data_IF_703925970707
#
_entry.id   IF_703925970707
#
_cell.length_a   1.000
_cell.length_b   1.000
_cell.length_c   1.000
_cell.angle_alpha   90.00
_cell.angle_beta   90.00
_cell.angle_gamma   90.00
#
_symmetry.space_group_name_H-M   'P 1'
#
loop_
_entity.id
_entity.type
_entity.pdbx_description
1 polymer ?
#
# COMPACT_ATOMS: atom_id res chain seq x y z
N UNK A 1 0.44 -56.09 7.08
CA UNK A 1 1.30 -55.40 6.30
C UNK A 1 0.57 -54.04 5.35
N UNK A 2 0.44 -53.08 5.91
CA UNK A 2 -0.24 -51.73 5.71
C UNK A 2 0.72 -50.90 4.70
N UNK A 3 0.60 -51.08 3.30
CA UNK A 3 1.00 -50.06 2.39
C UNK A 3 0.73 -48.68 2.70
N UNK A 4 1.86 -47.86 3.02
CA UNK A 4 1.85 -46.14 3.04
C UNK A 4 1.79 -45.55 2.12
N UNK A 5 0.38 -44.70 0.94
CA UNK A 5 0.70 -44.18 0.41
C UNK A 5 1.68 -43.17 0.29
N UNK A 6 2.17 -42.90 -1.06
CA UNK A 6 3.27 -41.91 -1.32
C UNK A 6 2.50 -40.93 -1.78
N UNK A 7 2.89 -39.67 -1.15
CA UNK A 7 2.50 -38.52 -1.34
C UNK A 7 2.73 -37.68 -2.78
N UNK A 8 1.86 -37.26 -3.64
CA UNK A 8 2.52 -36.81 -4.76
C UNK A 8 3.86 -36.07 -4.50
N UNK A 9 4.93 -35.75 -5.01
CA UNK A 9 6.06 -34.98 -4.58
C UNK A 9 5.44 -33.55 -5.52
N UNK A 10 5.99 -32.40 -5.28
CA UNK A 10 5.92 -31.53 -5.49
C UNK A 10 6.33 -30.96 -7.02
N UNK A 11 5.01 -30.22 -7.63
CA UNK A 11 5.14 -29.72 -8.89
C UNK A 11 5.90 -28.85 -9.45
N UNK A 12 6.72 -29.20 -10.04
CA UNK A 12 7.63 -28.43 -10.69
C UNK A 12 7.35 -26.94 -11.02
N UNK A 13 8.13 -25.90 -10.44
CA UNK A 13 8.01 -24.61 -10.54
C UNK A 13 8.70 -24.33 -11.98
N UNK A 14 8.60 -24.82 -12.92
CA UNK A 14 8.46 -24.55 -13.94
C UNK A 14 9.54 -23.02 -14.16
N UNK A 15 10.41 -23.02 -14.54
CA UNK A 15 11.48 -21.51 -14.25
C UNK A 15 10.91 -20.70 -15.57
N UNK A 16 10.11 -19.70 -14.89
CA UNK A 16 9.81 -19.23 -16.15
C UNK A 16 10.90 -18.80 -17.27
N UNK A 17 10.56 -18.41 -18.45
CA UNK A 17 11.73 -17.79 -19.07
C UNK A 17 11.78 -16.27 -18.86
N UNK A 18 12.56 -15.18 -18.85
CA UNK A 18 12.50 -13.90 -18.91
C UNK A 18 11.42 -13.30 -19.73
N UNK A 19 11.22 -13.61 -21.16
CA UNK A 19 9.86 -13.32 -22.16
C UNK A 19 8.66 -14.01 -22.00
N UNK A 20 8.44 -14.56 -20.56
CA UNK A 20 6.04 -14.45 -20.57
C UNK A 20 6.20 -13.49 -19.52
N UNK A 21 4.84 -12.85 -20.02
CA UNK A 21 4.07 -11.96 -19.45
C UNK A 21 3.65 -12.28 -18.44
N UNK A 22 4.33 -11.57 -16.90
CA UNK A 22 3.51 -11.88 -15.77
C UNK A 22 1.36 -12.03 -15.84
N UNK A 23 1.40 -13.47 -15.86
CA UNK A 23 -0.29 -13.44 -15.48
C UNK A 23 -0.73 -13.19 -13.93
N UNK A 24 -1.63 -12.13 -14.41
CA UNK A 24 -2.78 -11.95 -13.16
C UNK A 24 -3.84 -12.42 -13.09
N UNK A 25 -4.18 -13.06 -12.42
CA UNK A 25 -5.82 -13.41 -11.18
C UNK A 25 -6.19 -12.04 -11.12
N UNK A 26 -7.32 -11.14 -11.04
CA UNK A 26 -7.50 -9.89 -11.23
C UNK A 26 -8.75 -10.33 -10.22
N UNK A 27 -8.69 -10.04 -8.80
CA UNK A 27 -9.78 -10.30 -8.20
C UNK A 27 -11.16 -9.01 -8.07
N UNK A 28 -12.44 -9.31 -8.74
CA UNK A 28 -13.43 -7.92 -8.95
C UNK A 28 -12.46 -7.13 -9.98
N UNK A 29 -12.55 -7.49 -10.97
CA UNK A 29 -12.36 -6.73 -12.19
C UNK A 29 -12.97 -5.65 -13.05
N UNK A 30 -14.54 -5.61 -12.48
CA UNK A 30 -14.96 -4.47 -13.27
C UNK A 30 -15.38 -3.34 -11.63
N UNK A 31 -14.34 -3.47 -11.11
CA UNK A 31 -14.43 -2.54 -9.44
C UNK A 31 -13.54 -1.21 -10.20
N UNK A 32 -13.41 0.01 -9.90
CA UNK A 32 -12.75 1.00 -10.30
C UNK A 32 -11.33 0.88 -10.42
N UNK A 33 -10.71 0.19 -9.44
CA UNK A 33 -9.19 -0.51 -9.41
C UNK A 33 -8.83 -1.76 -10.40
N UNK A 34 -10.18 -2.23 -10.45
CA UNK A 34 -9.79 -3.55 -11.67
C UNK A 34 -9.56 -2.75 -12.88
N UNK A 35 -10.65 -2.13 -13.31
CA UNK A 35 -10.59 -1.14 -14.83
C UNK A 35 -9.00 -0.77 -15.02
N UNK A 36 -8.31 -0.02 -14.16
CA UNK A 36 -7.49 0.53 -14.18
C UNK A 36 -6.18 0.27 -14.18
N UNK A 37 -6.48 -1.28 -13.50
CA UNK A 37 -5.04 -2.26 -13.36
C UNK A 37 -5.68 -3.15 -14.79
N UNK A 38 -6.38 -3.22 -15.12
CA UNK A 38 -6.64 -3.94 -16.42
C UNK A 38 -6.26 -2.95 -17.79
N UNK A 39 -6.35 -1.27 -17.73
CA UNK A 39 -5.89 -0.51 -18.38
C UNK A 39 -4.39 -0.66 -18.51
N UNK A 40 -3.87 -0.10 -16.89
CA UNK A 40 -2.67 -0.55 -16.58
C UNK A 40 -1.76 -1.57 -17.43
N UNK A 41 -2.18 -2.69 -17.32
CA UNK A 41 -1.75 -4.16 -17.96
C UNK A 41 -1.68 -4.42 -20.02
N UNK A 42 -2.51 -3.43 -20.31
CA UNK A 42 -2.74 -3.12 -21.64
C UNK A 42 -1.54 -2.22 -22.13
N UNK A 43 -1.22 -0.98 -21.46
CA UNK A 43 0.10 -0.57 -21.69
C UNK A 43 1.30 -1.06 -21.37
N UNK A 44 1.37 -2.05 -20.48
CA UNK A 44 2.72 -3.05 -20.16
C UNK A 44 2.47 -4.77 -21.17
N UNK A 45 3.60 -4.86 -21.67
CA UNK A 45 3.25 -6.00 -22.58
C UNK A 45 3.97 -7.11 -21.54
N UNK A 46 5.01 -6.38 -20.14
CA UNK A 46 5.43 -7.50 -19.36
C UNK A 46 4.06 -7.85 -18.04
N UNK A 47 2.91 -7.87 -18.50
CA UNK A 47 1.54 -8.52 -18.23
C UNK A 47 0.83 -8.69 -19.09
N UNK A 48 0.06 -9.65 -18.26
CA UNK A 48 -1.46 -10.42 -18.98
C UNK A 48 -2.53 -10.70 -17.86
N UNK A 49 -3.42 -10.07 -18.12
CA UNK A 49 -4.81 -10.84 -17.53
C UNK A 49 -5.15 -12.28 -17.82
N UNK A 50 -5.01 -13.33 -16.76
CA UNK A 50 -5.20 -14.31 -16.96
C UNK A 50 -6.15 -14.83 -15.56
N UNK A 51 -7.75 -15.15 -15.79
CA UNK A 51 -8.54 -15.19 -14.37
C UNK A 51 -8.22 -16.88 -13.62
N UNK A 52 -7.79 -17.81 -14.24
CA UNK A 52 -7.68 -19.29 -14.09
C UNK A 52 -6.72 -19.50 -13.78
N UNK A 53 -5.42 -19.12 -14.33
CA UNK A 53 -3.89 -19.83 -14.05
C UNK A 53 -2.97 -18.20 -14.12
N UNK A 54 -3.42 -17.51 -12.60
CA UNK A 54 -2.66 -16.06 -12.51
C UNK A 54 -1.54 -16.64 -11.89
N UNK A 55 -0.06 -15.91 -11.89
CA UNK A 55 1.24 -16.17 -11.47
C UNK A 55 1.30 -14.93 -10.21
N UNK A 56 -0.10 -14.17 -9.88
CA UNK A 56 0.00 -13.37 -9.64
C UNK A 56 -2.00 -13.18 -9.02
N UNK A 57 -2.16 -13.04 -7.47
CA UNK A 57 -3.83 -12.40 -7.85
C UNK A 57 -3.41 -10.84 -6.78
N UNK A 58 -4.43 -9.76 -7.35
CA UNK A 58 -4.50 -8.67 -7.58
C UNK A 58 -5.60 -8.55 -6.39
N UNK A 59 -6.57 -8.06 -5.28
CA UNK A 59 -7.52 -8.10 -4.68
C UNK A 59 -7.68 -6.49 -4.73
N UNK A 60 -8.55 -5.62 -5.19
CA UNK A 60 -8.97 -4.41 -4.54
C UNK A 60 -10.37 -4.72 -4.82
N UNK A 61 -11.14 -5.12 -3.54
CA UNK A 61 -12.51 -5.60 -4.05
C UNK A 61 -13.22 -4.94 -2.48
N UNK A 62 -13.67 -5.58 -1.37
CA UNK A 62 -14.35 -5.34 -0.28
C UNK A 62 -13.65 -5.95 0.50
N UNK A 63 -13.79 -5.63 1.95
CA UNK A 63 -13.52 -6.05 3.50
C UNK A 63 -14.45 -7.88 3.25
N UNK A 64 -15.57 -7.32 3.04
CA UNK A 64 -16.32 -8.99 2.53
C UNK A 64 -15.72 -10.16 1.49
N UNK A 65 -15.23 -9.39 0.27
CA UNK A 65 -14.48 -10.33 -0.82
C UNK A 65 -13.03 -10.80 -0.34
N UNK A 66 -12.08 -10.47 0.87
CA UNK A 66 -11.49 -10.58 1.39
C UNK A 66 -11.36 -12.33 1.55
N UNK A 67 -12.04 -12.69 2.02
CA UNK A 67 -12.05 -14.08 2.24
C UNK A 67 -11.85 -14.93 1.16
N UNK A 68 -12.86 -14.64 -0.21
CA UNK A 68 -12.61 -15.29 -1.21
C UNK A 68 -11.53 -14.98 -1.81
N UNK A 69 -11.19 -13.87 -1.75
CA UNK A 69 -9.82 -13.48 -2.91
C UNK A 69 -8.24 -14.50 -1.76
N UNK A 70 -8.29 -14.49 -0.38
CA UNK A 70 -7.03 -15.35 0.33
C UNK A 70 -7.88 -16.89 -0.08
N UNK A 71 -8.68 -17.65 0.72
CA UNK A 71 -9.06 -18.99 -0.07
C UNK A 71 -8.53 -19.21 -1.12
N UNK A 72 -8.50 -18.69 -2.31
CA UNK A 72 -8.57 -18.72 -3.71
C UNK A 72 -6.98 -18.60 -4.38
N UNK A 73 -6.52 -17.21 -3.98
CA UNK A 73 -5.08 -17.60 -3.42
C UNK A 73 -4.44 -18.44 -2.70
N UNK A 74 -4.25 -19.00 -1.58
CA UNK A 74 -3.88 -19.96 -0.85
C UNK A 74 -4.08 -21.32 -1.57
N UNK A 75 -5.57 -21.98 -1.67
CA UNK A 75 -5.41 -22.61 -2.48
C UNK A 75 -4.87 -23.03 -3.96
N UNK A 76 -4.71 -22.05 -4.49
CA UNK A 76 -3.60 -21.69 -5.90
C UNK A 76 -1.84 -21.55 -5.33
N UNK A 77 -1.80 -21.88 -4.23
CA UNK A 77 -0.56 -21.63 -4.26
C UNK A 77 -0.04 -20.35 -4.31
N UNK A 78 -0.60 -19.19 -4.99
CA UNK A 78 -0.03 -18.27 -5.60
C UNK A 78 -0.28 -16.72 -4.72
N UNK A 79 1.12 -15.74 -4.49
CA UNK A 79 0.91 -14.36 -4.14
C UNK A 79 -0.19 -13.56 -4.43
N UNK A 80 -0.67 -12.95 -3.14
CA UNK A 80 -1.78 -11.67 -3.35
C UNK A 80 -1.11 -10.24 -3.01
N UNK A 81 -1.54 -9.48 -4.02
CA UNK A 81 -1.82 -8.29 -3.53
C UNK A 81 -3.11 -8.00 -2.81
N UNK A 82 -3.01 -7.40 -1.38
CA UNK A 82 -4.65 -6.73 -1.31
C UNK A 82 -4.35 -5.42 -0.79
N UNK A 83 -5.51 -4.77 -2.13
CA UNK A 83 -5.65 -3.20 -1.59
C UNK A 83 -6.56 -2.66 -1.22
N UNK A 84 -7.63 -3.99 -0.71
CA UNK A 84 -9.15 -3.49 -0.13
C UNK A 84 -8.27 -2.75 1.03
N UNK A 85 -9.08 -1.67 1.34
CA UNK A 85 -9.05 -0.89 2.51
C UNK A 85 -10.29 -1.05 3.56
N UNK A 86 -10.09 -0.13 4.81
CA UNK A 86 -11.69 -1.04 5.64
C UNK A 86 -11.24 -2.15 6.49
N UNK A 87 -10.60 -3.12 6.52
CA UNK A 87 -9.71 -4.22 7.24
C UNK A 87 -10.11 -4.31 8.62
N UNK A 88 -10.71 -4.75 9.11
CA UNK A 88 -11.01 -5.06 10.56
C UNK A 88 -9.73 -6.03 11.47
N UNK A 89 -9.38 -6.20 12.66
CA UNK A 89 -8.82 -7.01 13.21
C UNK A 89 -9.11 -8.67 12.88
N UNK A 90 -10.38 -9.08 12.28
CA UNK A 90 -10.46 -10.10 11.97
C UNK A 90 -9.62 -10.66 10.39
N UNK A 91 -9.91 -9.47 9.79
CA UNK A 91 -9.19 -9.59 8.39
C UNK A 91 -7.60 -9.86 8.59
N UNK A 92 -7.30 -9.06 9.37
CA UNK A 92 -5.47 -8.74 9.68
C UNK A 92 -5.14 -10.35 10.15
N UNK A 93 -5.54 -10.99 11.22
CA UNK A 93 -5.61 -12.50 11.64
C UNK A 93 -5.65 -13.14 10.00
N UNK A 94 -6.54 -13.42 9.59
CA UNK A 94 -6.74 -14.29 7.99
C UNK A 94 -5.59 -13.95 7.22
N UNK A 95 -4.88 -12.63 6.95
CA UNK A 95 -4.02 -12.25 6.16
C UNK A 95 -2.66 -12.71 6.73
N UNK A 96 -2.34 -13.05 8.15
CA UNK A 96 -1.31 -13.16 8.73
C UNK A 96 -1.80 -14.74 8.83
N UNK A 97 -2.56 -15.54 8.64
CA UNK A 97 -2.52 -16.97 8.68
C UNK A 97 -2.53 -17.37 6.91
N UNK A 98 -2.82 -16.85 6.11
CA UNK A 98 -2.06 -17.12 4.88
C UNK A 98 -0.72 -16.73 4.61
N UNK A 99 -0.20 -15.68 5.01
CA UNK A 99 1.18 -15.47 5.14
C UNK A 99 2.00 -16.34 5.10
N UNK A 100 1.22 -17.19 6.06
CA UNK A 100 2.62 -18.80 6.22
C UNK A 100 2.43 -19.82 5.01
N UNK A 101 1.68 -19.31 4.21
CA UNK A 101 1.58 -20.28 3.01
C UNK A 101 1.75 -19.85 1.66
N UNK A 102 1.84 -18.44 1.15
CA UNK A 102 1.71 -18.13 0.66
C UNK A 102 2.48 -16.24 0.83
N UNK A 103 3.35 -15.65 -0.27
CA UNK A 103 3.16 -14.33 -0.05
C UNK A 103 2.41 -13.42 -0.29
N UNK A 104 2.14 -12.49 0.85
CA UNK A 104 1.36 -11.49 1.01
C UNK A 104 1.47 -10.25 1.18
N UNK A 105 1.46 -9.80 -0.11
CA UNK A 105 1.53 -7.94 0.36
C UNK A 105 0.27 -6.75 0.67
N UNK A 106 0.05 -6.58 1.87
CA UNK A 106 -1.23 -5.35 2.04
C UNK A 106 -0.86 -4.40 1.84
N UNK A 107 -1.52 -3.47 1.43
CA UNK A 107 -1.26 -1.80 0.69
C UNK A 107 -2.35 -0.96 0.87
N UNK A 108 -2.67 -0.32 1.87
CA UNK A 108 -3.73 0.93 1.47
C UNK A 108 -3.79 1.97 0.33
N UNK A 109 -2.50 2.02 -0.21
CA UNK A 109 -2.12 2.46 -0.94
C UNK A 109 -0.80 1.91 -2.22
N UNK A 110 -0.96 1.63 -3.46
CA UNK A 110 -0.19 1.14 -3.98
C UNK A 110 0.64 2.01 -4.76
N UNK A 111 0.97 3.39 -4.69
CA UNK A 111 1.77 4.44 -5.26
C UNK A 111 3.29 3.74 -4.82
N UNK A 112 4.19 4.31 -5.53
CA UNK A 112 5.57 3.92 -5.57
C UNK A 112 5.75 5.26 -4.64
N UNK A 113 5.44 6.79 -5.41
CA UNK A 113 5.75 7.84 -5.08
C UNK A 113 5.39 7.99 -3.80
N UNK A 114 4.34 7.93 -3.30
CA UNK A 114 3.86 7.48 -1.53
C UNK A 114 4.35 6.76 -0.79
N UNK A 115 4.69 5.46 -1.15
CA UNK A 115 5.84 4.63 -0.36
C UNK A 115 7.09 5.15 -0.08
N UNK A 116 7.91 5.72 -1.12
CA UNK A 116 8.67 6.09 -1.16
C UNK A 116 9.24 7.69 -0.38
N UNK A 117 8.11 8.09 -0.41
CA UNK A 117 7.71 9.77 0.42
C UNK A 117 7.62 8.98 2.01
N UNK A 118 7.18 8.06 1.82
CA UNK A 118 7.07 7.10 3.66
C UNK A 118 7.88 7.46 4.35
N UNK A 119 9.20 6.53 3.59
CA UNK A 119 10.48 6.13 3.91
C UNK A 119 11.53 7.37 4.10
N UNK A 120 11.27 8.68 3.18
CA UNK A 120 11.72 9.44 3.14
C UNK A 120 11.64 10.30 3.95
N UNK A 121 10.19 10.57 4.91
CA UNK A 121 9.40 11.49 6.48
C UNK A 121 9.80 10.36 7.09
N UNK A 122 9.97 9.37 7.40
CA UNK A 122 10.48 8.53 8.49
C UNK A 122 11.99 8.69 8.37
N UNK A 123 12.82 9.15 7.89
CA UNK A 123 14.23 8.91 7.71
C UNK A 123 14.40 10.43 8.23
N UNK A 124 13.97 11.25 7.60
CA UNK A 124 13.77 12.69 7.70
C UNK A 124 13.45 13.13 9.63
N UNK A 125 12.21 12.45 10.22
CA UNK A 125 12.14 12.83 11.23
C UNK A 125 13.00 12.33 12.04
N UNK A 126 13.57 11.31 12.07
CA UNK A 126 14.49 10.26 12.68
C UNK A 126 16.06 11.32 12.70
N UNK A 127 15.88 11.82 11.80
CA UNK A 127 17.64 12.65 11.74
C UNK A 127 17.86 14.27 12.02
N UNK A 128 16.29 14.61 11.83
CA UNK A 128 16.07 16.27 12.16
C UNK A 128 15.45 16.23 13.65
N UNK A 129 15.11 15.22 14.31
CA UNK A 129 14.51 14.86 15.59
C UNK A 129 13.80 15.82 16.70
N UNK A 130 13.41 16.27 17.24
CA UNK A 130 12.31 15.99 17.96
C UNK A 130 12.08 17.72 18.03
N UNK A 131 13.35 18.99 17.96
CA UNK A 131 13.27 20.13 17.89
C UNK A 131 12.55 20.62 16.31
N UNK A 132 12.18 19.73 15.24
CA UNK A 132 11.16 19.92 14.54
C UNK A 132 10.18 20.19 14.42
N UNK A 133 9.40 20.99 14.34
CA UNK A 133 7.54 20.53 14.34
C UNK A 133 7.57 20.25 12.84
N UNK A 134 6.20 19.07 13.19
CA UNK A 134 5.62 18.26 11.91
C UNK A 134 4.33 18.55 11.53
N UNK A 135 3.97 18.90 10.53
CA UNK A 135 2.76 19.08 9.85
C UNK A 135 2.47 18.43 8.69
N UNK A 136 1.19 17.57 8.06
CA UNK A 136 0.87 17.34 7.31
C UNK A 136 -0.18 17.79 6.55
N UNK A 137 -0.08 18.46 5.44
CA UNK A 137 -1.43 19.16 4.86
C UNK A 137 -1.45 18.15 3.42
N UNK A 138 -3.04 17.82 3.45
CA UNK A 138 -3.54 17.05 2.34
C UNK A 138 -4.71 18.00 1.38
N UNK A 139 -4.62 17.83 0.37
CA UNK A 139 -5.77 17.92 -0.98
C UNK A 139 -6.09 17.06 -1.29
N UNK A 140 -7.87 16.80 -1.45
CA UNK A 140 -8.49 15.88 -2.32
C UNK A 140 -9.72 16.58 -2.99
N UNK A 141 -10.14 16.16 -3.90
CA UNK A 141 -11.40 16.24 -4.62
C UNK A 141 -12.71 16.78 -4.20
N UNK A 142 -13.33 17.78 -4.10
CA UNK A 142 -14.55 18.22 -3.02
C UNK A 142 -15.66 16.84 -2.69
N UNK A 143 -15.29 15.60 -3.52
CA UNK A 143 -16.53 14.85 -2.73
C UNK A 143 -15.45 13.54 -1.87
N UNK A 144 -14.46 14.00 -1.15
CA UNK A 144 -14.13 13.16 -0.40
C UNK A 144 -14.44 13.12 1.17
N UNK A 145 -15.23 12.57 1.81
CA UNK A 145 -15.62 12.03 2.97
C UNK A 145 -14.53 12.09 4.04
N UNK A 146 -13.71 11.18 4.15
CA UNK A 146 -12.59 11.08 5.35
C UNK A 146 -11.88 12.66 5.45
N UNK A 147 -11.35 13.17 6.13
CA UNK A 147 -10.55 14.25 6.78
C UNK A 147 -9.66 13.34 7.73
N UNK A 148 -8.42 13.54 8.13
CA UNK A 148 -7.38 13.20 7.40
C UNK A 148 -7.62 11.89 6.23
N UNK A 149 -6.79 12.51 5.36
CA UNK A 149 -6.85 11.17 4.23
C UNK A 149 -6.04 9.71 4.84
N UNK A 150 -6.53 8.70 4.65
CA UNK A 150 -5.65 7.92 5.16
C UNK A 150 -3.98 7.62 4.81
N UNK A 151 -3.38 8.00 3.62
CA UNK A 151 -2.66 8.28 3.44
C UNK A 151 -1.38 9.06 3.83
N UNK A 152 -2.62 10.80 4.71
CA UNK A 152 -2.14 11.55 5.44
C UNK A 152 -1.87 11.08 6.75
N UNK A 153 -2.38 10.09 7.28
CA UNK A 153 -2.28 9.51 8.96
C UNK A 153 -1.21 8.48 8.55
N UNK A 154 -0.98 7.81 7.46
CA UNK A 154 0.22 7.07 7.17
C UNK A 154 1.65 7.62 7.05
N UNK A 155 1.54 8.79 6.72
CA UNK A 155 2.65 9.82 6.49
C UNK A 155 2.86 9.84 8.15
N UNK A 156 2.37 10.56 8.82
CA UNK A 156 2.62 11.03 10.34
C UNK A 156 2.77 9.76 11.14
N UNK A 157 2.18 8.22 11.03
CA UNK A 157 2.84 7.50 11.42
C UNK A 157 4.08 7.18 11.61
N UNK A 158 4.54 7.20 9.44
CA UNK A 158 5.32 7.22 9.18
C UNK A 158 6.96 8.22 9.82
N UNK A 159 6.36 9.48 10.48
CA UNK A 159 7.08 10.63 11.07
C UNK A 159 6.96 9.79 12.85
N UNK A 160 6.24 9.76 13.17
CA UNK A 160 6.47 9.10 14.27
C UNK A 160 7.42 8.04 14.63
N UNK A 161 7.11 7.02 13.56
CA UNK A 161 8.05 5.68 13.60
C UNK A 161 9.52 6.09 13.61
N UNK A 162 10.24 7.54 13.09
CA UNK A 162 11.15 7.99 12.63
C UNK A 162 11.57 8.13 13.91
N UNK A 163 10.64 9.03 14.99
CA UNK A 163 11.01 9.38 16.00
C UNK A 163 10.79 7.87 17.30
N UNK A 164 10.41 7.36 17.21
CA UNK A 164 10.83 6.24 17.64
C UNK A 164 9.63 6.37 19.38
N UNK A 165 8.59 7.01 18.83
CA UNK A 165 7.15 7.89 19.15
C UNK A 165 6.23 6.93 19.10
N UNK A 166 4.61 7.00 19.48
CA UNK A 166 3.45 7.29 19.32
C UNK A 166 3.32 8.33 18.79
N UNK A 167 2.38 8.04 17.23
CA UNK A 167 1.68 9.61 17.14
C UNK A 167 0.81 9.93 18.24
N UNK A 168 1.42 11.62 18.68
CA UNK A 168 0.10 12.35 18.92
C UNK A 168 -0.06 13.46 18.11
N UNK A 169 -1.50 12.87 17.23
CA UNK A 169 -2.22 13.96 16.35
C UNK A 169 -2.72 14.55 16.86
N UNK A 170 -2.42 16.00 16.16
CA UNK A 170 -3.37 17.60 16.28
C UNK A 170 -3.91 17.45 15.15
N UNK A 171 -5.72 18.01 15.30
CA UNK A 171 -6.56 18.08 14.04
C UNK A 171 -7.15 19.69 14.15
N UNK A 172 -7.42 20.56 13.92
CA UNK A 172 -8.42 21.34 13.33
C UNK A 172 -7.86 22.34 14.69
N UNK A 173 -6.87 22.60 14.36
CA UNK A 173 -6.46 24.38 14.97
C UNK A 173 -7.28 25.57 14.22
N UNK A 174 -8.23 26.02 15.25
CA UNK A 174 -9.49 26.94 14.98
C UNK A 174 -9.98 27.69 16.03
N UNK A 175 -9.70 28.75 16.07
CA UNK A 175 -9.81 29.94 17.52
C UNK A 175 -8.92 30.42 17.66
N UNK A 176 -8.76 30.90 19.06
CA UNK A 176 -7.30 31.90 19.76
C UNK A 176 -7.25 31.36 20.85
N UNK A 177 -5.89 31.38 21.20
CA UNK A 177 -4.94 30.58 22.03
C UNK A 177 -4.55 29.26 22.22
N UNK A 178 -5.12 29.18 20.46
CA UNK A 178 -4.51 27.24 20.01
C UNK A 178 -2.95 27.00 20.38
N UNK A 179 -1.95 26.46 21.39
CA UNK A 179 -0.89 26.44 20.49
C UNK A 179 -0.55 24.92 20.59
N UNK A 180 0.83 25.22 19.58
CA UNK A 180 0.64 23.53 19.21
C UNK A 180 1.66 23.11 20.57
N UNK A 181 0.84 21.68 20.37
CA UNK A 181 1.78 20.39 21.66
C UNK A 181 2.75 20.07 20.90
N UNK A 182 3.85 19.81 22.20
CA UNK A 182 4.86 19.35 21.79
C UNK A 182 5.07 17.87 21.76
N UNK A 183 5.85 17.77 20.52
CA UNK A 183 5.97 16.36 19.90
C UNK A 183 4.29 15.94 19.09
N UNK A 184 3.98 16.73 18.50
CA UNK A 184 2.53 16.16 18.47
C UNK A 184 2.82 16.41 16.76
N UNK A 185 2.15 15.97 15.90
CA UNK A 185 2.20 15.63 14.33
C UNK A 185 0.94 16.70 14.06
N UNK A 186 0.47 17.71 12.95
CA UNK A 186 -0.37 18.27 12.63
C UNK A 186 -1.20 17.69 12.00
N UNK A 187 -2.43 18.14 11.64
CA UNK A 187 -3.13 17.74 10.17
C UNK A 187 -3.92 18.70 9.84
N UNK A 188 -3.90 18.88 8.72
CA UNK A 188 -4.50 19.77 7.99
C UNK A 188 -5.14 19.17 6.69
N UNK A 189 -6.66 19.16 6.11
CA UNK A 189 -7.16 18.71 5.28
C UNK A 189 -7.82 19.69 4.48
N UNK A 190 -7.06 19.60 3.04
CA UNK A 190 -8.12 20.81 1.91
C UNK A 190 -8.96 19.91 0.97
N UNK A 191 -10.09 20.38 0.47
CA UNK A 191 -11.25 19.77 -0.48
C UNK A 191 -11.54 21.27 -1.39
N UNK A 192 -10.94 20.34 -2.70
CA UNK A 192 -11.27 21.14 -3.61
C UNK A 192 -11.48 20.54 -5.07
N UNK A 193 -11.91 20.62 -6.03
CA UNK A 193 -11.78 20.67 -7.29
C UNK A 193 -11.92 19.22 -7.68
N UNK A 194 -11.39 18.67 -8.40
CA UNK A 194 -11.31 16.94 -8.99
C UNK A 194 -9.58 16.57 -8.58
N UNK A 195 -8.99 17.08 -7.54
CA UNK A 195 -7.61 17.14 -7.12
C UNK A 195 -7.33 15.23 -6.39
N UNK A 196 -6.80 14.15 -7.42
CA UNK A 196 -6.71 13.13 -6.75
C UNK A 196 -5.91 13.12 -5.64
N UNK A 197 -5.06 13.69 -4.76
CA UNK A 197 -4.83 13.67 -4.03
C UNK A 197 -3.16 14.35 -3.72
N UNK A 198 -2.69 15.44 -3.03
CA UNK A 198 -1.66 16.52 -2.81
C UNK A 198 -1.34 15.58 -0.95
N UNK A 199 -0.17 15.32 -1.21
CA UNK A 199 0.65 15.23 0.59
C UNK A 199 1.79 16.43 0.57
N UNK A 200 1.42 16.94 1.66
CA UNK A 200 2.86 17.55 1.80
C UNK A 200 3.29 17.38 3.30
N UNK A 201 4.27 16.99 3.43
CA UNK A 201 5.32 16.98 5.53
C UNK A 201 5.72 18.15 5.21
N UNK A 202 5.50 18.86 6.22
CA UNK A 202 6.43 19.77 6.47
C UNK A 202 7.28 19.54 7.48
N UNK A 203 8.38 19.46 7.85
CA UNK A 203 9.18 19.71 8.70
C UNK A 203 9.91 21.20 8.88
N UNK A 204 9.72 21.96 10.44
CA UNK A 204 9.78 23.36 10.63
C UNK A 204 10.91 23.48 11.79
N UNK A 205 12.10 23.51 11.40
CA UNK A 205 12.77 23.79 12.32
C UNK A 205 13.27 25.33 12.97
N UNK A 206 14.13 25.46 13.61
CA UNK A 206 14.34 27.17 13.74
C UNK A 206 15.19 27.37 12.37
N UNK A 207 14.65 28.88 11.72
CA UNK A 207 15.17 29.66 10.74
C UNK A 207 14.68 28.55 9.35
N UNK A 208 14.41 27.66 9.16
CA UNK A 208 14.32 26.60 8.07
C UNK A 208 13.42 25.67 7.47
N UNK A 209 12.72 25.23 6.93
CA UNK A 209 11.90 24.30 6.53
C UNK A 209 11.75 23.02 5.37
N UNK A 210 12.16 21.75 5.87
CA UNK A 210 12.02 21.02 4.76
C UNK A 210 10.85 20.35 4.15
N UNK A 211 10.40 20.42 3.21
CA UNK A 211 8.88 20.02 2.39
C UNK A 211 9.19 18.90 1.73
N UNK A 212 8.56 17.72 1.67
CA UNK A 212 8.43 16.71 1.20
C UNK A 212 7.06 16.25 0.66
N UNK A 213 6.91 16.28 -0.74
CA UNK A 213 5.75 16.21 -1.15
C UNK A 213 5.57 15.54 -2.10
N UNK A 214 4.29 15.12 -2.24
CA UNK A 214 3.82 13.91 -3.37
C UNK A 214 2.13 14.71 -4.04
N UNK A 215 2.29 14.73 -5.57
CA UNK A 215 1.26 15.17 -6.10
C UNK A 215 0.78 14.25 -7.00
N UNK A 216 -0.68 13.70 -6.53
CA UNK A 216 -1.40 12.20 -7.71
C UNK A 216 -1.66 13.27 -8.66
N UNK A 217 -1.72 12.78 -10.16
CA UNK A 217 -2.02 13.82 -11.22
C UNK A 217 -3.53 12.47 -12.01
N UNK A 218 -3.27 11.45 -11.48
CA UNK A 218 -4.49 10.55 -11.70
C UNK A 218 -4.26 8.98 -10.75
N UNK A 219 -5.16 8.31 -11.19
CA UNK A 219 -5.50 7.15 -10.40
C UNK A 219 -4.66 5.88 -10.88
N UNK A 220 -3.93 6.55 -12.09
CA UNK A 220 -3.31 5.29 -13.03
C UNK A 220 -1.66 5.37 -11.77
N UNK A 221 -1.49 5.91 -10.62
CA UNK A 221 -0.61 5.40 -10.52
C UNK A 221 -0.35 4.30 -9.47
N UNK A 222 -1.48 4.08 -8.85
CA UNK A 222 -1.84 3.09 -8.16
C UNK A 222 -2.05 1.61 -8.67
N UNK A 223 -2.52 1.61 -10.16
CA UNK A 223 -2.92 0.57 -11.50
C UNK A 223 -1.43 0.42 -11.44
N UNK A 224 -0.42 0.94 -11.81
CA UNK A 224 1.27 0.99 -12.46
C UNK A 224 2.02 0.53 -10.69
N UNK A 225 1.34 1.17 -9.63
CA UNK A 225 2.16 0.66 -8.44
C UNK A 225 1.83 -0.65 -7.85
N UNK A 226 0.45 -1.09 -8.79
CA UNK A 226 -0.01 -2.56 -7.79
C UNK A 226 0.82 -3.37 -9.19
N UNK A 227 1.14 -3.07 -10.24
CA UNK A 227 2.24 -3.84 -11.16
C UNK A 227 3.13 -4.06 -10.56
N UNK A 228 4.14 -3.12 -9.99
CA UNK A 228 5.07 -3.31 -9.70
C UNK A 228 4.86 -4.03 -8.14
N UNK A 229 4.22 -3.50 -7.23
CA UNK A 229 3.99 -5.20 -6.48
C UNK A 229 3.83 -6.28 -6.77
N UNK A 230 2.70 -6.80 -8.00
CA UNK A 230 2.80 -7.73 -8.41
C UNK A 230 4.31 -8.84 -9.01
N UNK A 231 4.84 -7.52 -10.21
CA UNK A 231 6.23 -8.22 -10.43
C UNK A 231 6.98 -8.85 -9.40
N UNK A 232 7.07 -7.80 -8.54
CA UNK A 232 7.95 -8.34 -7.17
C UNK A 232 7.13 -9.30 -6.15
N UNK A 233 6.23 -9.52 -6.06
CA UNK A 233 5.71 -10.82 -5.36
C UNK A 233 6.08 -12.37 -5.98
N UNK A 234 6.26 -12.07 -7.46
CA UNK A 234 6.22 -13.10 -7.92
C UNK A 234 7.42 -14.07 -7.54
N UNK A 235 7.41 -15.01 -7.71
CA UNK A 235 8.61 -15.93 -6.43
C UNK A 235 9.04 -15.45 -5.30
N UNK A 236 8.17 -14.76 -4.93
CA UNK A 236 9.01 -14.39 -3.49
C UNK A 236 8.36 -15.72 -2.26
N UNK A 237 8.92 -15.65 -1.24
CA UNK A 237 8.60 -17.00 -0.39
C UNK A 237 7.47 -16.62 0.80
N UNK A 238 6.46 -17.43 1.37
CA UNK A 238 5.74 -17.39 2.07
C UNK A 238 6.03 -15.92 2.90
N UNK A 239 5.57 -15.15 3.57
CA UNK A 239 5.19 -13.87 4.65
C UNK A 239 4.47 -12.48 3.92
N UNK A 240 4.79 -12.12 4.91
CA UNK A 240 4.54 -10.82 4.90
C UNK A 240 5.06 -9.57 4.09
N UNK A 241 4.72 -8.75 3.00
CA UNK A 241 5.36 -7.99 2.25
C UNK A 241 4.49 -6.63 2.66
N UNK A 242 5.36 -4.96 1.92
CA UNK A 242 4.60 -4.08 2.17
C UNK A 242 5.52 -2.87 0.71
N UNK A 243 4.76 -2.10 0.58
CA UNK A 243 5.07 -1.58 -0.64
C UNK A 243 6.17 -0.96 -0.13
N UNK A 244 7.27 -0.88 0.96
CA UNK A 244 8.44 -0.46 1.10
C UNK A 244 9.46 -1.60 0.52
N UNK A 245 9.27 -2.89 0.92
CA UNK A 245 9.85 -3.72 0.19
C UNK A 245 10.06 -3.60 -1.29
N UNK A 246 8.66 -3.55 -2.16
CA UNK A 246 8.86 -3.37 -3.30
C UNK A 246 9.87 -2.09 -4.11
N UNK A 247 9.94 -1.35 -3.01
CA UNK A 247 10.60 0.20 -3.48
C UNK A 247 12.35 -0.41 -3.18
N UNK A 248 12.49 -0.85 -1.70
CA UNK A 248 13.68 -1.17 -1.85
C UNK A 248 14.38 -2.28 -2.42
N UNK A 249 13.57 -2.97 -3.48
CA UNK A 249 13.58 -3.89 -4.28
C UNK A 249 14.29 -3.25 -5.78
N UNK A 250 13.82 -1.82 -5.93
CA UNK A 250 13.92 -1.30 -7.64
C UNK A 250 15.12 -0.41 -7.58
#
# INVERSE_FOLDING_TARGET
>A
MALRGVRPSAISAAMRTDEQPIRISLFAPNGRMGRAISAAVVEDPGFAIDEDHGDVMIDFSSPTGLQASLDRAVSGGIPILIGTTGLDDFAGRRIAAASKDIAVLQAANTSLGVALLSDLVERAAKVLGPEWDIEVLEMHHRLKADAPSGTALALGDAAARGRETKIKAERGRDGTGLKRGEGAVGFASLRGGTVAGDHDVIFAGPEERLILSHRAESRMIFARGALAAARFLVGKPAGVYSMRDVVEAL
#
